data_IF_028966768416
#
_entry.id   IF_028966768416
#
_cell.length_a   1.000
_cell.length_b   1.000
_cell.length_c   1.000
_cell.angle_alpha   90.00
_cell.angle_beta   90.00
_cell.angle_gamma   90.00
#
_symmetry.space_group_name_H-M   'P 1'
#
loop_
_entity.id
_entity.type
_entity.pdbx_description
1 polymer ?
#
# COMPACT_ATOMS: atom_id res chain seq x y z
N UNK A 1 36.74 4.22 6.18
CA UNK A 1 37.26 2.66 5.50
C UNK A 1 35.63 1.89 5.79
N UNK A 2 35.04 1.99 4.40
CA UNK A 2 34.02 1.61 4.60
C UNK A 2 33.84 -0.35 4.25
N UNK A 3 33.31 -1.18 5.43
CA UNK A 3 33.14 -2.59 5.82
C UNK A 3 32.16 -2.92 4.18
N UNK A 4 32.52 -3.39 3.11
CA UNK A 4 31.59 -3.90 2.20
C UNK A 4 31.20 -5.17 2.24
N UNK A 5 30.04 -5.84 2.66
CA UNK A 5 29.01 -7.30 2.58
C UNK A 5 28.38 -7.22 1.32
N UNK A 6 29.05 -9.05 1.01
CA UNK A 6 28.45 -9.31 0.32
C UNK A 6 27.04 -9.94 0.07
N UNK A 7 26.32 -9.39 -0.92
CA UNK A 7 25.02 -10.19 -1.31
C UNK A 7 24.42 -11.43 -0.78
N UNK A 8 25.64 -12.72 -0.84
CA UNK A 8 24.93 -13.60 0.10
C UNK A 8 25.02 -13.80 0.99
N UNK A 9 23.78 -14.72 1.66
CA UNK A 9 23.76 -15.20 3.07
C UNK A 9 24.97 -15.53 3.46
N UNK A 10 25.58 -15.33 4.60
CA UNK A 10 27.16 -15.85 5.73
C UNK A 10 26.12 -17.36 6.11
N UNK A 11 25.35 -17.53 5.45
CA UNK A 11 24.94 -19.22 5.68
C UNK A 11 24.66 -20.01 4.46
N UNK A 12 25.38 -19.74 2.86
CA UNK A 12 25.16 -20.79 1.71
C UNK A 12 23.74 -21.31 0.96
N UNK A 13 22.96 -21.13 1.86
CA UNK A 13 21.97 -21.04 0.60
C UNK A 13 21.05 -20.29 -0.11
N UNK A 14 20.85 -20.53 -1.33
CA UNK A 14 20.12 -19.73 -2.05
C UNK A 14 19.57 -18.83 -1.88
N UNK A 15 19.59 -17.76 -1.28
CA UNK A 15 18.78 -16.46 -0.65
C UNK A 15 17.53 -16.25 -1.39
N UNK A 16 16.16 -16.44 -0.96
CA UNK A 16 15.35 -16.62 -1.91
C UNK A 16 15.00 -15.29 -2.08
N UNK A 17 15.44 -14.19 -1.38
CA UNK A 17 15.79 -12.68 -2.22
C UNK A 17 16.03 -12.79 -3.20
N UNK A 18 17.19 -13.27 -3.64
CA UNK A 18 17.33 -13.12 -5.23
C UNK A 18 16.95 -13.10 -6.34
N UNK A 19 15.80 -13.94 -6.01
CA UNK A 19 14.84 -14.17 -7.17
C UNK A 19 13.43 -13.08 -6.78
N UNK A 20 13.03 -12.97 -5.48
CA UNK A 20 12.30 -11.64 -5.78
C UNK A 20 12.43 -10.17 -5.86
N UNK A 21 13.97 -10.01 -6.12
CA UNK A 21 14.34 -8.60 -5.89
C UNK A 21 15.01 -8.63 -7.88
N UNK A 22 14.82 -9.83 -8.46
CA UNK A 22 15.27 -10.17 -9.55
C UNK A 22 14.31 -10.17 -10.79
N UNK A 23 13.49 -10.84 -10.54
CA UNK A 23 12.33 -10.79 -11.69
C UNK A 23 10.81 -9.83 -11.00
N UNK A 24 10.66 -9.08 -12.49
CA UNK A 24 9.70 -8.21 -12.43
C UNK A 24 8.81 -8.14 -13.67
N UNK A 25 7.59 -8.90 -13.10
CA UNK A 25 6.26 -8.92 -14.55
C UNK A 25 5.81 -7.37 -14.97
N UNK A 26 6.22 -6.44 -14.16
CA UNK A 26 5.67 -5.49 -15.34
C UNK A 26 7.22 -4.61 -16.03
N UNK A 27 8.29 -4.80 -15.50
CA UNK A 27 8.85 -4.51 -17.02
C UNK A 27 9.12 -5.51 -17.64
N UNK A 28 8.62 -6.72 -17.44
CA UNK A 28 8.80 -7.68 -18.52
C UNK A 28 7.36 -7.11 -19.72
N UNK A 29 6.49 -6.49 -19.29
CA UNK A 29 5.52 -6.11 -19.80
C UNK A 29 5.70 -4.65 -20.85
N UNK A 30 6.39 -3.44 -19.89
CA UNK A 30 6.77 -2.31 -20.83
C UNK A 30 8.00 -2.55 -21.80
N UNK A 31 9.10 -3.99 -21.33
CA UNK A 31 10.04 -4.09 -22.63
C UNK A 31 9.41 -4.94 -24.10
N UNK A 32 8.42 -5.25 -23.45
CA UNK A 32 7.58 -5.90 -24.68
C UNK A 32 6.62 -5.12 -25.25
N UNK A 33 6.24 -3.59 -25.10
CA UNK A 33 5.91 -2.38 -25.74
C UNK A 33 6.49 -1.34 -26.12
N UNK A 34 8.34 -1.61 -25.61
CA UNK A 34 8.82 -0.51 -26.56
C UNK A 34 9.82 -1.00 -26.76
N UNK A 35 10.78 0.08 -27.91
CA UNK A 35 11.96 -0.72 -28.82
C UNK A 35 13.26 -0.45 -27.46
N UNK A 36 14.47 -0.73 -27.97
CA UNK A 36 15.77 -0.94 -27.50
C UNK A 36 16.06 0.07 -26.10
N UNK A 37 15.12 -1.37 -25.25
CA UNK A 37 14.88 -1.47 -24.05
C UNK A 37 16.55 -2.06 -23.63
N UNK A 38 17.10 -1.53 -22.65
CA UNK A 38 18.76 -1.41 -22.17
C UNK A 38 18.55 -1.32 -20.80
N UNK A 39 19.39 -1.91 -20.17
CA UNK A 39 19.84 -1.81 -18.34
C UNK A 39 20.68 -0.28 -18.58
N UNK A 40 20.78 0.19 -17.61
CA UNK A 40 21.42 1.42 -17.31
C UNK A 40 22.60 0.85 -17.40
N UNK A 41 23.87 1.62 -16.88
CA UNK A 41 25.14 1.18 -15.93
C UNK A 41 24.86 2.06 -14.97
N UNK A 42 26.07 1.13 -14.06
CA UNK A 42 25.73 1.72 -12.72
C UNK A 42 26.39 3.12 -12.76
N UNK A 43 27.41 3.88 -13.88
CA UNK A 43 27.46 5.28 -14.00
C UNK A 43 26.73 6.14 -14.51
N UNK A 44 25.52 5.53 -15.53
CA UNK A 44 24.89 6.81 -16.18
C UNK A 44 23.86 6.92 -15.47
N UNK A 45 23.10 6.14 -14.05
CA UNK A 45 22.98 5.60 -13.42
C UNK A 45 23.20 6.12 -11.69
N UNK A 46 24.19 7.01 -12.15
CA UNK A 46 24.87 7.86 -10.81
C UNK A 46 24.23 8.42 -10.03
N UNK A 47 22.96 9.58 -10.84
CA UNK A 47 21.78 10.09 -9.74
C UNK A 47 21.26 9.12 -8.82
N UNK A 48 21.14 7.72 -9.46
CA UNK A 48 20.41 7.30 -8.35
C UNK A 48 21.01 6.28 -7.54
N UNK A 49 22.24 5.98 -8.14
CA UNK A 49 22.76 5.10 -6.92
C UNK A 49 23.49 5.64 -5.96
N UNK A 50 23.50 7.13 -6.31
CA UNK A 50 24.27 7.81 -5.16
C UNK A 50 23.38 8.08 -4.06
N UNK A 51 22.65 7.96 -4.17
CA UNK A 51 20.53 8.32 -3.55
C UNK A 51 21.18 8.10 -1.81
N UNK A 52 21.20 9.16 -0.87
CA UNK A 52 21.79 8.47 1.09
C UNK A 52 20.90 7.33 1.17
N UNK A 53 21.53 6.20 1.91
CA UNK A 53 21.07 5.24 2.34
C UNK A 53 21.09 5.37 3.94
N UNK A 54 19.66 5.20 4.44
CA UNK A 54 19.14 5.34 6.02
C UNK A 54 20.25 4.68 7.06
N UNK A 55 20.25 5.38 8.11
CA UNK A 55 21.45 4.39 9.49
C UNK A 55 20.51 3.16 9.28
N UNK A 56 21.58 2.02 9.73
CA UNK A 56 21.20 0.60 9.82
C UNK A 56 20.86 -0.02 8.71
N UNK A 57 21.38 0.50 7.41
CA UNK A 57 21.34 0.35 6.23
C UNK A 57 22.79 0.56 5.51
N UNK A 58 22.98 -0.99 4.38
CA UNK A 58 23.92 -0.99 4.49
C UNK A 58 24.31 -1.59 2.52
N UNK A 59 24.96 -0.67 1.57
CA UNK A 59 25.01 -1.56 0.70
C UNK A 59 25.41 -2.53 0.41
N UNK A 60 25.18 -3.95 -0.73
CA UNK A 60 25.13 -5.00 -0.98
C UNK A 60 26.16 -4.76 -2.10
N UNK A 61 27.44 -5.44 -2.00
CA UNK A 61 27.99 -5.68 -3.37
C UNK A 61 27.37 -7.15 -4.38
N UNK A 62 27.37 -6.46 -5.36
CA UNK A 62 26.72 -6.66 -6.53
C UNK A 62 27.78 -7.55 -7.65
N UNK A 63 27.11 -9.14 -8.12
CA UNK A 63 28.29 -9.22 -9.07
C UNK A 63 28.43 -8.27 -10.20
N UNK A 64 29.60 -8.45 -10.57
CA UNK A 64 30.55 -7.59 -11.56
C UNK A 64 29.31 -7.71 -13.34
N UNK A 65 29.17 -8.71 -12.64
CA UNK A 65 28.73 -9.17 -14.49
C UNK A 65 27.33 -8.68 -14.29
N UNK A 66 26.26 -8.78 -13.29
CA UNK A 66 24.90 -8.50 -13.34
C UNK A 66 24.66 -7.09 -13.87
N UNK A 67 23.65 -7.00 -15.20
CA UNK A 67 23.15 -6.09 -15.93
C UNK A 67 22.15 -5.42 -14.83
N UNK A 68 21.54 -6.33 -13.96
CA UNK A 68 20.43 -5.79 -13.25
C UNK A 68 20.67 -6.77 -11.86
N UNK A 69 20.40 -5.77 -10.56
CA UNK A 69 20.22 -4.51 -9.93
C UNK A 69 20.91 -3.73 -10.25
N UNK A 70 21.05 -2.26 -9.96
CA UNK A 70 21.85 -1.37 -10.72
C UNK A 70 22.59 -0.85 -8.92
N UNK A 71 21.85 -1.36 -7.70
CA UNK A 71 22.02 -1.25 -6.16
C UNK A 71 21.00 -2.12 -5.67
N UNK A 72 22.05 -2.74 -4.68
CA UNK A 72 21.01 -3.40 -3.30
C UNK A 72 21.62 -3.02 -2.13
N UNK A 73 20.74 -2.20 -1.33
CA UNK A 73 20.52 -2.45 0.46
C UNK A 73 19.79 -2.99 1.24
N UNK A 74 20.64 -3.33 2.12
CA UNK A 74 19.70 -3.77 3.27
C UNK A 74 20.23 -3.85 5.11
N UNK A 75 19.24 -4.45 5.42
CA UNK A 75 19.42 -4.43 7.42
C UNK A 75 19.42 -5.67 7.83
N UNK A 76 19.97 -5.33 9.10
CA UNK A 76 19.20 -6.45 10.18
C UNK A 76 18.60 -6.07 10.98
N UNK A 77 17.78 -7.00 11.63
CA UNK A 77 17.16 -6.81 13.09
C UNK A 77 17.77 -7.17 14.06
N UNK A 78 17.70 -7.06 15.53
CA UNK A 78 18.42 -7.40 16.51
C UNK A 78 17.66 -9.35 16.90
N UNK A 79 18.02 -10.17 17.16
CA UNK A 79 17.10 -11.31 17.33
C UNK A 79 16.87 -11.74 16.02
N UNK A 80 17.36 -11.40 15.04
CA UNK A 80 16.94 -12.22 13.43
C UNK A 80 17.85 -12.82 12.84
N UNK A 81 17.85 -14.07 12.60
CA UNK A 81 19.28 -14.20 11.33
C UNK A 81 19.15 -13.27 9.76
N UNK A 82 20.25 -13.18 9.32
CA UNK A 82 20.07 -12.98 8.32
C UNK A 82 18.84 -11.65 8.22
N UNK A 83 19.10 -11.21 6.76
CA UNK A 83 19.03 -9.57 5.98
C UNK A 83 16.97 -10.22 6.31
N UNK A 84 16.69 -8.42 7.13
CA UNK A 84 15.42 -8.62 7.82
C UNK A 84 14.36 -7.85 6.76
N UNK A 85 15.41 -6.65 5.88
CA UNK A 85 14.92 -6.57 4.96
C UNK A 85 16.02 -6.00 3.77
N UNK A 86 15.59 -5.78 2.25
CA UNK A 86 16.22 -5.41 1.30
C UNK A 86 15.65 -4.71 0.43
N UNK A 87 16.11 -3.62 -0.40
CA UNK A 87 15.93 -3.15 -1.50
C UNK A 87 16.81 -3.26 -2.85
N UNK A 88 16.03 -3.77 -3.50
CA UNK A 88 16.98 -3.57 -4.91
C UNK A 88 16.23 -2.98 -6.00
N UNK A 89 17.57 -1.77 -6.68
CA UNK A 89 16.64 -0.58 -7.40
C UNK A 89 17.80 -1.57 -8.83
N UNK A 90 16.42 -0.90 -10.06
CA UNK A 90 16.77 -1.17 -11.55
C UNK A 90 16.32 -0.04 -12.38
N UNK A 91 17.05 0.06 -13.35
CA UNK A 91 16.66 1.31 -14.75
C UNK A 91 16.74 1.01 -15.44
N UNK A 92 16.09 1.36 -16.79
CA UNK A 92 16.34 1.11 -17.69
C UNK A 92 15.56 1.85 -18.76
N UNK A 93 16.62 2.58 -19.94
CA UNK A 93 16.15 3.10 -21.00
C UNK A 93 15.37 2.16 -21.99
N UNK A 94 14.78 3.14 -22.73
CA UNK A 94 13.78 2.87 -23.89
C UNK A 94 13.43 3.87 -24.92
N UNK A 95 12.77 3.70 -25.86
CA UNK A 95 12.01 4.28 -27.14
C UNK A 95 10.44 3.93 -27.10
N UNK A 96 9.51 4.27 -26.89
CA UNK A 96 7.93 4.92 -26.75
C UNK A 96 7.76 5.48 -26.02
N UNK A 97 5.84 5.29 -25.56
CA UNK A 97 5.39 5.88 -24.58
C UNK A 97 4.41 4.75 -24.50
N UNK A 98 4.82 4.16 -23.14
CA UNK A 98 3.69 3.07 -22.79
C UNK A 98 2.32 3.71 -22.14
N UNK A 99 1.21 2.80 -22.11
CA UNK A 99 -0.16 3.32 -21.96
C UNK A 99 -0.15 3.08 -19.97
N UNK A 100 -0.36 4.26 -19.36
CA UNK A 100 0.20 4.41 -18.25
C UNK A 100 -1.47 3.21 -17.16
N UNK A 101 -2.69 3.17 -18.32
CA UNK A 101 -3.61 2.58 -17.79
C UNK A 101 -3.47 1.19 -17.90
N UNK A 102 -2.56 0.47 -18.83
CA UNK A 102 -1.90 -0.75 -18.79
C UNK A 102 -1.07 -1.20 -17.56
N UNK A 103 -0.47 0.14 -17.48
CA UNK A 103 0.52 -0.42 -15.93
C UNK A 103 -0.13 -0.19 -14.70
N UNK A 104 -1.01 0.32 -14.84
CA UNK A 104 -1.89 0.37 -13.10
C UNK A 104 -2.68 -1.20 -13.16
N UNK A 105 -2.86 -1.13 -14.31
CA UNK A 105 -4.22 -2.56 -14.24
C UNK A 105 -2.87 -3.69 -13.93
N UNK A 106 -1.41 -3.83 -14.61
CA UNK A 106 -1.09 -4.77 -14.53
C UNK A 106 0.05 -5.08 -13.52
N UNK A 107 0.31 -3.89 -12.45
CA UNK A 107 1.13 -3.30 -11.56
C UNK A 107 1.29 -4.49 -10.35
N UNK A 108 -0.07 -5.40 -10.26
CA UNK A 108 0.34 -6.29 -9.09
C UNK A 108 0.19 -7.93 -9.82
N UNK A 109 0.47 -7.98 -11.20
CA UNK A 109 0.91 -9.31 -11.68
C UNK A 109 1.95 -10.22 -11.30
N UNK A 110 3.20 -8.96 -10.65
CA UNK A 110 4.30 -9.67 -10.03
C UNK A 110 3.31 -10.34 -8.64
N UNK A 111 3.38 -9.60 -7.61
CA UNK A 111 2.83 -10.28 -6.71
C UNK A 111 1.44 -11.28 -6.82
N UNK A 112 0.61 -11.35 -7.60
CA UNK A 112 -0.55 -12.32 -8.15
C UNK A 112 0.07 -13.33 -8.43
N UNK A 113 1.46 -13.57 -9.23
CA UNK A 113 2.48 -14.67 -9.55
C UNK A 113 2.53 -15.64 -8.16
N UNK A 114 3.17 -14.71 -7.43
CA UNK A 114 3.61 -15.26 -6.17
C UNK A 114 2.88 -15.41 -4.95
N UNK A 115 1.59 -15.76 -5.63
CA UNK A 115 0.04 -16.13 -5.10
C UNK A 115 0.19 -15.10 -3.63
N UNK A 116 0.60 -13.72 -3.79
CA UNK A 116 0.33 -12.86 -2.26
C UNK A 116 -0.68 -12.51 -2.00
N UNK A 117 -1.10 -12.43 -0.68
CA UNK A 117 -2.15 -12.22 0.18
C UNK A 117 -2.00 -10.50 0.35
N UNK A 118 -3.09 -9.75 0.13
CA UNK A 118 -3.62 -8.51 0.84
C UNK A 118 -2.47 -7.62 -0.34
N UNK A 119 -2.66 -8.03 -1.25
CA UNK A 119 -2.25 -6.77 -2.70
C UNK A 119 -2.91 -5.74 -2.91
N UNK A 120 -2.59 -4.27 -2.52
CA UNK A 120 -2.81 -3.01 -2.85
C UNK A 120 -2.00 -2.34 -3.79
N UNK A 121 -2.30 -1.73 -4.62
CA UNK A 121 -2.04 -0.91 -5.83
C UNK A 121 -2.46 0.52 -5.68
N UNK A 122 -1.81 1.30 -5.85
CA UNK A 122 -1.51 2.85 -5.63
C UNK A 122 -0.98 3.41 -6.75
N UNK A 123 -1.57 4.62 -7.19
CA UNK A 123 -0.73 5.56 -7.97
C UNK A 123 0.43 6.16 -7.24
N UNK A 124 1.72 6.58 -7.82
CA UNK A 124 2.54 7.19 -6.98
C UNK A 124 2.56 8.59 -7.41
N UNK A 125 2.30 10.19 -6.86
CA UNK A 125 1.98 11.18 -7.23
C UNK A 125 3.16 11.60 -8.03
N UNK A 126 3.41 11.57 -8.36
CA UNK A 126 4.30 12.46 -9.40
C UNK A 126 3.96 13.66 -10.43
N UNK A 127 4.96 14.72 -10.62
CA UNK A 127 4.59 15.71 -11.83
C UNK A 127 3.59 15.27 -12.79
N UNK A 128 2.79 16.59 -13.57
CA UNK A 128 1.91 16.03 -14.38
C UNK A 128 2.92 16.28 -15.51
N UNK A 129 3.76 15.40 -16.27
CA UNK A 129 4.58 16.00 -17.40
C UNK A 129 4.32 14.49 -18.58
N UNK A 130 4.32 15.22 -19.51
CA UNK A 130 3.98 14.22 -20.53
C UNK A 130 4.87 12.72 -20.78
N UNK A 131 4.41 11.60 -20.23
CA UNK A 131 4.55 10.46 -20.55
C UNK A 131 5.31 9.86 -19.11
N UNK A 132 4.84 10.52 -18.15
CA UNK A 132 5.19 10.21 -16.66
C UNK A 132 4.29 9.56 -15.65
N UNK A 133 4.37 8.68 -15.22
CA UNK A 133 3.67 7.98 -14.28
C UNK A 133 4.51 7.00 -13.39
N UNK A 134 3.83 6.83 -12.33
CA UNK A 134 4.43 6.04 -11.36
C UNK A 134 2.85 4.75 -10.56
N UNK A 135 3.66 3.90 -10.49
CA UNK A 135 2.74 2.85 -9.34
C UNK A 135 3.38 2.46 -8.91
N UNK A 136 2.72 1.75 -7.84
CA UNK A 136 3.43 1.07 -6.27
C UNK A 136 2.35 -0.08 -6.33
N UNK A 137 2.86 -1.36 -5.75
CA UNK A 137 2.16 -2.31 -5.44
C UNK A 137 2.89 -2.89 -4.47
N UNK A 138 1.94 -3.76 -3.24
CA UNK A 138 2.45 -4.33 -2.39
C UNK A 138 1.98 -5.51 -2.22
N UNK A 139 2.01 -6.24 -1.18
CA UNK A 139 1.62 -7.19 -0.83
C UNK A 139 2.53 -8.15 0.21
N UNK A 140 1.71 -9.41 0.93
CA UNK A 140 2.41 -10.39 1.55
C UNK A 140 2.73 -11.75 0.67
N UNK A 141 3.39 -12.53 0.76
CA UNK A 141 4.14 -13.64 0.38
C UNK A 141 4.46 -14.58 1.17
N UNK A 142 4.23 -15.98 0.63
CA UNK A 142 4.63 -17.18 2.05
C UNK A 142 5.98 -17.52 1.44
N UNK A 143 7.27 -17.06 2.07
CA UNK A 143 8.38 -17.98 1.76
C UNK A 143 8.87 -19.10 2.86
N UNK A 144 9.04 -19.89 2.95
CA UNK A 144 9.34 -21.00 3.50
C UNK A 144 8.38 -21.23 4.59
N UNK A 145 8.71 -20.92 5.94
CA UNK A 145 8.50 -20.45 7.15
C UNK A 145 8.22 -19.11 7.52
N UNK A 146 8.23 -17.84 6.91
CA UNK A 146 8.00 -16.59 6.97
C UNK A 146 7.55 -16.22 5.50
N UNK A 147 6.52 -14.98 6.93
CA UNK A 147 5.79 -13.72 5.72
C UNK A 147 6.17 -13.07 5.35
N UNK A 148 6.66 -12.12 4.39
CA UNK A 148 7.39 -11.63 3.60
C UNK A 148 6.64 -10.63 3.05
N UNK A 149 6.72 -8.95 3.07
CA UNK A 149 6.13 -7.80 2.52
C UNK A 149 7.05 -7.73 1.87
N UNK A 150 6.29 -7.64 0.35
CA UNK A 150 6.96 -7.28 -0.58
C UNK A 150 6.40 -6.27 -1.56
N UNK A 151 6.87 -4.68 -1.99
CA UNK A 151 6.83 -3.52 -2.65
C UNK A 151 7.26 -3.67 -4.05
N UNK A 152 6.68 -3.56 -4.82
CA UNK A 152 7.63 -3.06 -6.30
C UNK A 152 6.82 -1.12 -6.51
N UNK A 153 7.52 -0.44 -6.50
CA UNK A 153 7.51 1.26 -6.95
C UNK A 153 8.73 1.19 -8.25
N UNK A 154 7.32 1.72 -9.58
CA UNK A 154 7.63 1.83 -10.41
C UNK A 154 7.57 2.95 -10.99
N UNK A 155 8.43 3.84 -11.11
CA UNK A 155 8.30 5.13 -11.93
C UNK A 155 9.08 5.24 -13.33
N UNK A 156 8.30 5.59 -14.33
CA UNK A 156 8.47 5.70 -15.88
C UNK A 156 8.08 7.26 -16.72
N UNK A 157 8.93 7.22 -17.44
CA UNK A 157 9.04 8.76 -18.23
C UNK A 157 9.12 7.74 -19.62
N UNK A 158 8.16 7.49 -20.59
CA UNK A 158 8.05 7.89 -22.23
C UNK A 158 7.98 8.83 -22.57
N UNK A 159 8.91 8.31 -24.03
CA UNK A 159 9.33 9.21 -24.98
C UNK A 159 9.49 8.63 -26.04
N UNK A 160 8.85 9.54 -27.12
CA UNK A 160 8.86 9.27 -29.09
C UNK A 160 10.66 9.09 -29.03
N UNK A 161 11.31 9.73 -28.26
CA UNK A 161 12.64 10.09 -29.40
C UNK A 161 13.67 9.03 -28.56
N UNK A 162 14.70 8.80 -29.75
CA UNK A 162 15.28 7.51 -29.73
C UNK A 162 16.06 7.68 -28.36
N UNK A 163 15.89 6.62 -26.78
CA UNK A 163 16.47 6.31 -26.14
C UNK A 163 16.66 7.17 -24.72
N UNK A 164 15.31 8.44 -25.27
CA UNK A 164 15.40 9.07 -24.23
C UNK A 164 13.95 8.83 -23.48
N UNK A 165 13.20 7.22 -23.16
CA UNK A 165 12.02 6.93 -22.47
C UNK A 165 13.35 6.17 -21.07
N UNK A 166 12.51 6.44 -19.78
CA UNK A 166 13.35 6.15 -18.80
C UNK A 166 12.20 5.34 -17.73
N UNK A 167 12.57 4.12 -17.43
CA UNK A 167 12.07 3.84 -15.65
C UNK A 167 13.12 3.28 -15.19
N UNK A 168 12.24 3.58 -13.70
CA UNK A 168 12.76 2.92 -12.48
C UNK A 168 11.92 1.73 -11.63
N UNK A 169 12.53 0.95 -11.18
CA UNK A 169 11.97 0.16 -10.20
C UNK A 169 12.63 -0.31 -8.87
N UNK A 170 11.94 0.05 -7.82
CA UNK A 170 12.10 0.04 -6.53
C UNK A 170 11.72 -0.96 -6.31
N UNK A 171 12.13 -2.32 -5.40
CA UNK A 171 11.79 -3.60 -4.94
C UNK A 171 11.92 -3.64 -3.66
N UNK A 172 11.09 -3.47 -2.71
CA UNK A 172 10.97 -3.98 -1.42
C UNK A 172 10.89 -5.23 -0.73
N UNK A 173 11.58 -5.50 -0.18
CA UNK A 173 11.02 -7.18 0.67
C UNK A 173 11.76 -6.93 1.98
N UNK A 174 10.80 -7.33 2.82
CA UNK A 174 10.70 -7.22 4.38
C UNK A 174 9.92 -8.22 4.83
N UNK A 175 10.63 -9.34 6.02
CA UNK A 175 10.51 -9.86 7.09
C UNK A 175 8.92 -9.39 7.77
N UNK A 176 7.49 -9.85 7.83
CA UNK A 176 6.46 -9.15 7.95
C UNK A 176 6.19 -8.89 9.67
N UNK A 177 6.95 -9.68 10.68
CA UNK A 177 6.94 -8.97 11.86
C UNK A 177 8.12 -7.43 12.20
N UNK A 178 9.42 -7.91 12.15
CA UNK A 178 10.23 -6.93 11.72
C UNK A 178 10.11 -5.52 11.02
N UNK A 179 8.71 -5.76 10.05
CA UNK A 179 8.73 -4.35 9.03
C UNK A 179 7.94 -3.11 10.31
N UNK A 180 7.46 -3.43 11.21
CA UNK A 180 6.76 -2.15 11.44
C UNK A 180 8.00 -1.10 12.38
N UNK A 181 9.53 -1.87 12.58
CA UNK A 181 10.74 -1.42 13.21
C UNK A 181 11.56 -0.34 11.82
N UNK A 182 11.09 -1.32 10.51
CA UNK A 182 11.66 -0.58 9.63
C UNK A 182 11.10 0.21 8.74
N UNK A 183 10.15 0.54 8.80
CA UNK A 183 9.21 1.61 7.88
C UNK A 183 9.63 3.06 7.88
N UNK A 184 10.39 3.37 8.61
CA UNK A 184 11.16 5.15 8.36
C UNK A 184 12.28 4.31 7.51
N UNK A 185 12.47 3.84 7.49
CA UNK A 185 14.08 3.18 6.96
C UNK A 185 13.43 2.63 4.98
N UNK A 186 12.58 2.09 5.16
CA UNK A 186 12.08 1.97 3.94
C UNK A 186 11.23 3.18 2.87
N UNK A 187 10.54 4.20 4.32
CA UNK A 187 10.03 5.08 3.38
C UNK A 187 11.28 6.68 2.96
N UNK A 188 12.78 6.08 4.21
CA UNK A 188 14.04 7.69 3.23
C UNK A 188 13.92 6.76 1.99
N UNK A 189 14.48 5.59 1.86
CA UNK A 189 14.93 4.90 -0.07
C UNK A 189 13.75 5.05 -0.65
N UNK A 190 12.48 4.89 -0.04
CA UNK A 190 11.15 5.31 -1.66
C UNK A 190 11.51 7.03 -1.60
N UNK A 191 11.34 7.61 -0.90
CA UNK A 191 11.35 9.48 -0.99
C UNK A 191 12.69 9.40 -1.81
N UNK A 192 13.98 9.17 -1.42
CA UNK A 192 14.76 9.29 -2.04
C UNK A 192 15.11 9.08 -3.98
N UNK A 193 14.78 7.70 -4.13
CA UNK A 193 14.81 7.12 -5.67
C UNK A 193 13.60 8.48 -5.99
N UNK A 194 11.98 8.33 -5.50
CA UNK A 194 11.35 9.38 -6.15
C UNK A 194 11.66 10.56 -6.32
N UNK A 195 12.67 11.38 -5.42
CA UNK A 195 13.17 12.60 -5.78
C UNK A 195 14.44 12.85 -6.88
N UNK A 196 15.07 12.06 -6.48
CA UNK A 196 16.22 11.42 -8.03
C UNK A 196 15.47 11.43 -9.29
N UNK A 197 14.77 10.75 -9.53
CA UNK A 197 13.99 10.47 -10.35
C UNK A 197 13.65 11.81 -10.97
N UNK A 198 12.43 11.98 -9.90
CA UNK A 198 11.56 13.70 -10.65
C UNK A 198 12.53 14.67 -10.83
N UNK A 199 13.77 14.86 -10.37
CA UNK A 199 14.84 15.75 -10.67
C UNK A 199 15.92 14.96 -11.60
N UNK A 200 15.96 14.01 -12.34
CA UNK A 200 16.73 13.75 -13.23
C UNK A 200 15.85 14.07 -14.47
N UNK A 201 14.15 13.97 -14.24
CA UNK A 201 13.45 14.09 -15.39
C UNK A 201 13.30 15.82 -15.69
N UNK A 202 14.19 16.35 -14.56
CA UNK A 202 14.19 18.09 -15.06
C UNK A 202 12.60 19.05 -14.60
N UNK A 203 11.64 18.21 -13.79
CA UNK A 203 10.58 18.64 -12.87
C UNK A 203 11.35 19.94 -11.94
N UNK A 204 10.14 20.77 -12.20
CA UNK A 204 10.24 21.92 -11.04
C UNK A 204 9.59 21.46 -9.78
N UNK A 205 10.24 22.54 -8.90
CA UNK A 205 9.23 22.67 -7.21
C UNK A 205 7.78 22.52 -7.51
N UNK A 206 7.35 23.42 -8.57
CA UNK A 206 5.59 24.45 -9.05
C UNK A 206 5.20 23.28 -9.29
N UNK A 207 5.91 22.44 -9.98
CA UNK A 207 5.05 21.38 -10.77
C UNK A 207 4.85 20.19 -10.18
N UNK A 208 6.11 19.74 -8.84
CA UNK A 208 5.19 19.12 -8.22
C UNK A 208 4.46 19.81 -7.10
N UNK A 209 4.67 20.73 -6.30
CA UNK A 209 3.50 20.64 -5.48
C UNK A 209 2.12 20.70 -6.34
N UNK A 210 1.60 21.21 -7.25
CA UNK A 210 0.79 21.30 -8.19
C UNK A 210 0.20 19.97 -8.68
N UNK A 211 0.95 18.90 -8.67
CA UNK A 211 0.60 17.51 -8.34
C UNK A 211 0.20 17.05 -7.02
N UNK A 212 1.13 17.71 -5.77
CA UNK A 212 0.11 16.97 -4.98
C UNK A 212 -0.72 17.57 -4.43
N UNK A 213 -1.28 19.19 -5.02
CA UNK A 213 -2.70 19.81 -4.63
C UNK A 213 -3.43 19.41 -5.16
N UNK A 214 -3.17 18.70 -6.60
CA UNK A 214 -4.38 18.07 -7.46
C UNK A 214 -4.47 16.92 -7.07
N UNK A 215 -3.94 16.11 -6.18
CA UNK A 215 -3.80 14.70 -5.68
C UNK A 215 -5.06 15.01 -4.55
N UNK A 216 -4.54 15.71 -4.15
CA UNK A 216 -5.24 16.11 -2.48
C UNK A 216 -7.08 16.78 -2.79
N UNK A 217 -7.01 17.40 -3.74
CA UNK A 217 -8.25 17.24 -4.55
C UNK A 217 -9.18 16.32 -5.21
N UNK A 218 -8.23 15.47 -6.06
CA UNK A 218 -8.99 14.42 -5.95
C UNK A 218 -9.71 13.61 -5.51
N UNK A 219 -8.82 13.14 -3.92
CA UNK A 219 -8.60 12.53 -3.21
C UNK A 219 -10.33 13.31 -2.40
N UNK A 220 -10.61 14.39 -2.29
CA UNK A 220 -11.66 15.31 -1.43
C UNK A 220 -12.98 15.08 -2.48
N UNK A 221 -12.43 14.76 -3.67
CA UNK A 221 -13.51 14.43 -4.89
C UNK A 221 -13.88 13.19 -4.40
N UNK A 222 -13.20 12.29 -4.55
CA UNK A 222 -13.53 11.17 -4.43
C UNK A 222 -14.41 10.55 -3.11
N UNK A 223 -13.90 10.99 -2.18
CA UNK A 223 -14.23 10.97 -0.78
C UNK A 223 -15.91 11.45 -0.42
N UNK A 224 -15.84 12.86 -1.37
CA UNK A 224 -17.39 13.58 -1.40
C UNK A 224 -18.53 12.49 -2.68
N UNK A 225 -17.69 11.50 -3.77
CA UNK A 225 -18.98 11.00 -4.40
C UNK A 225 -19.41 9.62 -3.61
N UNK A 226 -18.50 9.02 -2.47
CA UNK A 226 -18.94 8.65 -1.97
C UNK A 226 -18.27 6.81 -2.06
N UNK A 227 -18.73 5.40 -1.34
CA UNK A 227 -17.83 4.28 -1.68
C UNK A 227 -18.87 3.65 -2.86
N UNK A 228 -18.22 2.83 -3.84
CA UNK A 228 -19.20 1.94 -4.28
C UNK A 228 -18.64 0.49 -4.09
N UNK A 229 -19.94 -0.03 -3.05
CA UNK A 229 -20.22 -1.00 -2.34
C UNK A 229 -20.98 -1.99 -3.31
N UNK A 230 -20.45 -3.34 -3.33
CA UNK A 230 -21.25 -4.10 -4.09
C UNK A 230 -22.54 -4.45 -2.99
N UNK A 231 -23.61 -5.19 -3.48
CA UNK A 231 -24.46 -6.02 -2.38
C UNK A 231 -24.55 -6.87 -1.59
N UNK A 232 -23.43 -7.38 -1.83
CA UNK A 232 -23.17 -8.45 -0.69
C UNK A 232 -22.28 -7.72 0.51
N UNK A 233 -21.01 -6.75 0.02
CA UNK A 233 -20.36 -5.61 1.08
C UNK A 233 -21.83 -4.49 2.08
N UNK A 234 -22.72 -4.70 1.10
CA UNK A 234 -23.78 -3.58 1.65
C UNK A 234 -24.86 -4.50 2.53
N UNK A 235 -24.86 -6.04 2.33
CA UNK A 235 -25.18 -6.88 3.23
C UNK A 235 -24.55 -7.33 4.89
N UNK A 236 -23.58 -7.40 4.35
CA UNK A 236 -22.43 -7.86 5.23
C UNK A 236 -22.36 -6.64 6.56
N UNK A 237 -22.29 -5.31 6.14
CA UNK A 237 -21.92 -3.94 6.78
C UNK A 237 -23.86 -3.56 7.62
N UNK A 238 -24.51 -3.82 7.22
CA UNK A 238 -25.81 -4.18 7.06
C UNK A 238 -26.33 -4.82 8.31
N UNK A 239 -25.67 -6.25 8.10
CA UNK A 239 -26.22 -7.26 9.44
C UNK A 239 -24.94 -6.89 10.16
N UNK A 240 -23.64 -6.49 10.63
CA UNK A 240 -22.84 -6.33 11.25
C UNK A 240 -23.15 -5.07 12.47
N UNK A 241 -23.95 -4.10 11.44
CA UNK A 241 -24.60 -3.44 11.90
C UNK A 241 -25.66 -3.50 12.84
N UNK A 242 -26.40 -4.72 12.65
CA UNK A 242 -27.65 -4.94 13.41
C UNK A 242 -27.33 -5.77 14.83
N UNK A 243 -26.25 -6.19 14.98
CA UNK A 243 -25.90 -6.49 16.39
C UNK A 243 -26.09 -6.03 17.33
N UNK A 244 -25.99 -3.88 17.14
CA UNK A 244 -25.60 -3.54 18.17
C UNK A 244 -26.84 -3.24 19.13
N UNK A 245 -28.31 -3.70 17.97
CA UNK A 245 -29.71 -3.80 18.22
C UNK A 245 -29.61 -5.05 18.99
N UNK A 246 -29.15 -6.56 18.57
CA UNK A 246 -29.29 -7.08 19.11
C UNK A 246 -28.65 -7.99 20.30
N UNK A 247 -27.79 -9.03 20.27
CA UNK A 247 -27.34 -9.41 20.90
C UNK A 247 -26.08 -8.24 21.37
N UNK A 248 -25.35 -7.74 21.10
CA UNK A 248 -24.60 -6.68 21.67
C UNK A 248 -25.34 -5.71 22.46
N UNK A 249 -26.64 -5.42 22.32
CA UNK A 249 -27.67 -4.41 22.83
C UNK A 249 -27.22 -4.42 24.59
N UNK A 250 -26.84 -5.70 25.30
CA UNK A 250 -26.34 -5.05 26.49
C UNK A 250 -24.74 -4.72 27.03
N UNK A 251 -24.42 -4.34 25.85
CA UNK A 251 -22.45 -4.13 25.73
C UNK A 251 -22.13 -2.89 26.11
N UNK A 252 -21.55 -2.79 26.78
CA UNK A 252 -20.86 -1.49 27.47
C UNK A 252 -20.00 -1.20 26.40
N UNK A 253 -20.27 -0.28 25.45
CA UNK A 253 -19.63 0.28 24.43
C UNK A 253 -19.51 1.60 24.62
N UNK A 254 -17.71 2.18 24.77
CA UNK A 254 -17.85 3.60 25.00
C UNK A 254 -18.45 4.65 24.52
N UNK A 255 -19.80 4.61 24.28
CA UNK A 255 -20.35 5.65 23.03
C UNK A 255 -20.05 6.65 23.24
N UNK A 256 -19.99 7.68 24.07
CA UNK A 256 -19.60 8.81 24.54
C UNK A 256 -18.58 9.40 24.11
N UNK A 257 -17.35 8.59 24.09
CA UNK A 257 -15.74 8.77 23.16
C UNK A 257 -15.83 8.71 21.88
N UNK A 258 -17.41 8.30 21.00
CA UNK A 258 -17.60 8.09 19.89
C UNK A 258 -18.45 9.41 19.63
N UNK A 259 -18.95 10.46 20.48
CA UNK A 259 -19.49 11.57 20.73
C UNK A 259 -20.97 11.52 20.53
N UNK A 260 -21.50 10.40 21.22
CA UNK A 260 -22.94 10.27 21.70
C UNK A 260 -23.35 10.59 22.91
N UNK A 261 -24.41 11.26 22.72
CA UNK A 261 -25.16 11.35 24.28
C UNK A 261 -25.48 10.43 25.11
N UNK A 262 -25.86 9.75 24.42
CA UNK A 262 -26.23 8.60 25.07
C UNK A 262 -26.97 6.94 24.26
N UNK A 263 -27.48 5.86 25.47
CA UNK A 263 -27.32 4.57 24.42
C UNK A 263 -28.39 5.25 23.15
N UNK A 264 -29.77 5.75 23.49
CA UNK A 264 -30.60 6.59 22.97
C UNK A 264 -29.87 6.79 21.51
N UNK A 265 -29.12 7.46 21.34
CA UNK A 265 -29.02 8.35 20.80
C UNK A 265 -28.02 7.74 19.67
N UNK A 266 -27.31 6.57 20.25
CA UNK A 266 -26.27 5.48 19.57
C UNK A 266 -27.08 4.48 18.89
N UNK A 267 -28.19 4.14 19.13
CA UNK A 267 -29.32 3.40 18.82
C UNK A 267 -29.58 3.52 17.37
N UNK A 268 -30.48 5.27 17.67
CA UNK A 268 -30.72 5.54 16.55
C UNK A 268 -30.44 5.71 15.36
N UNK A 269 -28.76 6.22 15.83
CA UNK A 269 -27.88 6.68 15.00
C UNK A 269 -27.63 5.28 14.08
N UNK A 270 -27.03 3.85 14.67
CA UNK A 270 -26.58 2.71 14.12
C UNK A 270 -28.49 2.26 13.41
N UNK A 271 -29.42 2.86 13.69
CA UNK A 271 -30.17 2.37 12.92
C UNK A 271 -30.63 3.12 11.52
N UNK A 272 -30.42 4.94 11.68
CA UNK A 272 -30.19 5.84 10.44
C UNK A 272 -29.43 5.31 9.53
N UNK A 273 -28.12 5.05 9.90
CA UNK A 273 -27.00 4.18 9.36
C UNK A 273 -27.20 2.92 8.53
N UNK A 274 -27.79 2.03 9.23
CA UNK A 274 -28.47 0.95 8.19
C UNK A 274 -29.53 1.36 6.97
N UNK A 275 -30.68 1.80 7.62
CA UNK A 275 -31.24 2.51 6.59
C UNK A 275 -30.62 2.92 5.24
N UNK A 276 -29.80 4.17 5.86
CA UNK A 276 -29.22 4.54 4.41
C UNK A 276 -27.82 3.87 3.43
N UNK A 277 -27.59 2.82 4.26
CA UNK A 277 -26.52 1.58 3.50
C UNK A 277 -27.65 0.84 2.68
N UNK A 278 -29.19 0.82 3.01
CA UNK A 278 -30.09 -0.11 1.94
C UNK A 278 -30.37 1.31 0.90
N UNK A 279 -29.86 2.05 0.38
CA UNK A 279 -30.40 2.93 -0.38
C UNK A 279 -29.54 3.08 -1.53
N UNK A 280 -29.88 3.15 -2.71
CA UNK A 280 -29.18 3.36 -3.72
C UNK A 280 -27.96 4.25 -3.89
N UNK A 281 -28.63 5.12 -3.33
CA UNK A 281 -28.11 6.97 -3.08
C UNK A 281 -28.01 7.12 -1.53
N UNK A 282 -26.69 6.67 -0.85
CA UNK A 282 -27.29 6.91 0.51
C UNK A 282 -26.36 8.03 0.73
N UNK A 283 -26.99 9.41 1.84
CA UNK A 283 -26.54 10.58 2.52
C UNK A 283 -25.68 10.43 3.44
N UNK A 284 -24.85 9.75 3.37
CA UNK A 284 -23.64 9.62 4.34
C UNK A 284 -22.70 10.42 4.04
N UNK A 285 -22.36 11.03 5.65
CA UNK A 285 -20.99 11.73 5.31
C UNK A 285 -19.92 11.10 5.75
N UNK A 286 -18.52 11.30 5.47
CA UNK A 286 -17.27 10.98 6.06
C UNK A 286 -17.35 10.35 6.96
N UNK A 287 -17.89 10.87 8.40
CA UNK A 287 -18.05 10.83 9.73
C UNK A 287 -18.65 9.48 9.92
N UNK A 288 -20.28 9.76 8.99
CA UNK A 288 -20.75 8.05 9.08
C UNK A 288 -19.73 6.93 8.51
N UNK A 289 -19.57 6.80 7.17
CA UNK A 289 -18.96 6.03 6.82
C UNK A 289 -17.69 5.34 7.13
N UNK A 290 -16.76 6.39 8.98
CA UNK A 290 -16.10 6.14 9.59
C UNK A 290 -16.51 4.91 10.73
N UNK A 291 -17.44 5.57 10.95
CA UNK A 291 -18.84 5.00 12.18
C UNK A 291 -18.97 3.78 11.88
N UNK A 292 -19.94 3.74 10.49
CA UNK A 292 -20.00 2.31 9.64
C UNK A 292 -18.78 1.25 9.65
N UNK A 293 -17.84 1.48 9.68
CA UNK A 293 -16.42 0.36 9.69
C UNK A 293 -15.95 0.79 10.52
N UNK A 294 -16.17 1.22 11.41
CA UNK A 294 -15.35 0.87 13.12
C UNK A 294 -16.62 0.06 13.76
N UNK A 295 -17.53 0.50 13.85
CA UNK A 295 -18.90 -0.47 14.72
C UNK A 295 -18.83 -1.82 13.48
N UNK A 296 -18.82 -2.19 12.26
CA UNK A 296 -18.64 -3.04 11.66
C UNK A 296 -17.51 -4.09 11.94
N UNK A 297 -15.92 -3.39 12.07
CA UNK A 297 -15.05 -4.16 13.22
C UNK A 297 -15.53 -4.14 14.43
N UNK A 298 -15.61 -3.59 15.25
CA UNK A 298 -16.01 -3.90 16.65
C UNK A 298 -16.85 -4.88 17.10
N UNK A 299 -18.14 -5.02 16.15
CA UNK A 299 -19.08 -5.86 16.39
C UNK A 299 -19.21 -7.22 15.67
N UNK A 300 -17.94 -7.61 14.61
CA UNK A 300 -18.17 -8.65 14.02
C UNK A 300 -16.49 -9.29 14.93
N UNK A 301 -15.76 -8.32 15.33
CA UNK A 301 -14.38 -9.16 15.71
C UNK A 301 -14.49 -9.44 17.29
N UNK A 302 -14.78 -8.56 18.23
CA UNK A 302 -15.28 -8.32 19.54
C UNK A 302 -15.63 -9.17 20.59
N UNK A 303 -15.59 -9.89 21.20
CA UNK A 303 -16.50 -10.67 22.02
C UNK A 303 -16.54 -9.98 23.22
N UNK A 304 -15.75 -9.02 23.19
CA UNK A 304 -15.81 -7.88 24.22
C UNK A 304 -17.09 -6.69 24.18
N UNK A 305 -17.26 -6.87 23.21
CA UNK A 305 -18.47 -5.54 22.86
C UNK A 305 -19.17 -5.59 21.63
N UNK A 306 -19.11 -6.67 20.58
CA UNK A 306 -19.63 -7.19 19.82
C UNK A 306 -20.27 -8.30 20.01
N UNK A 307 -20.43 -9.44 18.79
CA UNK A 307 -20.58 -10.81 18.49
C UNK A 307 -19.58 -11.88 18.96
N UNK A 308 -17.97 -11.32 18.18
CA UNK A 308 -16.68 -12.26 18.28
C UNK A 308 -17.27 -13.72 18.03
N UNK A 309 -17.09 -14.50 18.56
CA UNK A 309 -17.18 -15.53 18.31
C UNK A 309 -18.77 -16.28 18.13
N UNK A 310 -19.45 -15.18 18.36
CA UNK A 310 -21.30 -15.68 18.08
C UNK A 310 -21.51 -14.70 17.30
N UNK A 311 -20.67 -14.22 16.24
CA UNK A 311 -21.00 -13.75 14.74
C UNK A 311 -21.57 -14.48 13.51
N UNK A 312 -20.83 -15.65 13.51
CA UNK A 312 -20.91 -16.61 12.57
C UNK A 312 -22.48 -17.37 13.03
N UNK A 313 -22.93 -17.40 14.22
CA UNK A 313 -23.93 -18.37 14.46
C UNK A 313 -25.65 -16.92 14.43
N UNK A 314 -25.14 -15.88 14.70
CA UNK A 314 -26.15 -14.77 14.25
C UNK A 314 -26.18 -14.19 13.19
N UNK A 315 -25.06 -14.46 12.50
CA UNK A 315 -25.03 -13.93 10.58
C UNK A 315 -24.86 -15.01 10.02
N UNK A 316 -25.86 -14.56 8.76
CA UNK A 316 -25.42 -15.43 7.29
C UNK A 316 -24.10 -15.46 7.09
N UNK A 317 -22.71 -15.18 7.35
CA UNK A 317 -21.54 -14.88 6.97
C UNK A 317 -20.67 -15.69 8.15
N UNK A 318 -20.18 -16.77 7.52
CA UNK A 318 -18.60 -17.66 8.29
C UNK A 318 -17.56 -16.68 8.53
N UNK A 319 -17.02 -16.82 9.75
CA UNK A 319 -15.90 -15.73 9.93
C UNK A 319 -14.94 -15.63 8.41
N UNK A 320 -14.07 -17.41 8.31
CA UNK A 320 -13.30 -16.90 6.80
C UNK A 320 -14.03 -15.47 5.59
N UNK A 321 -15.41 -15.78 5.32
CA UNK A 321 -16.49 -15.02 4.66
C UNK A 321 -16.51 -13.61 5.22
N UNK A 322 -16.64 -12.95 6.41
CA UNK A 322 -16.71 -12.06 7.34
C UNK A 322 -15.41 -11.56 7.12
N UNK A 323 -13.84 -11.93 7.37
CA UNK A 323 -12.86 -11.47 7.41
C UNK A 323 -12.83 -11.40 5.77
N UNK A 324 -13.19 -11.87 4.78
CA UNK A 324 -12.87 -11.60 3.59
C UNK A 324 -13.64 -10.31 2.88
N UNK A 325 -14.76 -10.27 3.34
CA UNK A 325 -15.80 -9.19 3.41
C UNK A 325 -15.59 -7.94 3.92
N UNK A 326 -15.02 -8.03 4.70
CA UNK A 326 -14.31 -6.89 5.78
C UNK A 326 -13.07 -6.24 5.22
N UNK A 327 -12.14 -7.30 4.22
CA UNK A 327 -10.99 -6.45 4.15
C UNK A 327 -12.10 -5.87 2.81
N UNK A 328 -12.55 -6.48 2.16
CA UNK A 328 -13.12 -5.62 0.53
C UNK A 328 -13.38 -4.59 1.18
N UNK A 329 -14.08 -4.38 2.12
CA UNK A 329 -15.06 -3.21 2.62
C UNK A 329 -13.99 -1.67 2.81
N UNK A 330 -12.82 -2.40 3.63
CA UNK A 330 -11.98 -1.76 4.26
C UNK A 330 -11.04 -0.63 2.91
N UNK A 331 -10.91 -1.89 2.18
CA UNK A 331 -10.23 -1.13 0.41
C UNK A 331 -11.47 -0.39 -0.26
N UNK A 332 -12.63 -0.86 -0.49
CA UNK A 332 -13.64 0.27 -0.44
C UNK A 332 -13.70 1.54 -0.31
N UNK A 333 -13.94 1.27 1.39
CA UNK A 333 -13.67 2.65 2.62
C UNK A 333 -12.60 3.76 1.81
N UNK A 334 -11.46 2.76 2.04
CA UNK A 334 -9.98 3.25 2.25
C UNK A 334 -9.96 5.17 1.71
N UNK A 335 -10.70 5.36 0.86
CA UNK A 335 -10.61 7.16 0.94
C UNK A 335 -11.73 8.02 1.38
N UNK A 336 -12.37 7.31 1.64
CA UNK A 336 -13.78 8.07 2.27
C UNK A 336 -13.71 8.17 3.70
N UNK A 337 -13.76 6.91 4.58
CA UNK A 337 -13.34 7.26 6.31
C UNK A 337 -11.91 8.24 6.31
N UNK A 338 -12.31 8.81 7.76
CA UNK A 338 -11.60 9.14 8.44
C UNK A 338 -11.53 8.91 10.14
N UNK A 339 -10.23 8.33 10.46
CA UNK A 339 -10.22 7.95 11.99
C UNK A 339 -10.30 9.17 13.13
N UNK A 340 -9.42 10.46 11.93
CA UNK A 340 -9.70 12.12 13.28
C UNK A 340 -11.24 12.32 13.61
N UNK A 341 -12.80 11.62 12.35
CA UNK A 341 -13.88 12.10 12.95
C UNK A 341 -14.35 11.38 14.02
N UNK A 342 -14.01 10.27 14.00
CA UNK A 342 -14.84 9.24 14.72
C UNK A 342 -14.54 9.13 16.26
N UNK A 343 -13.38 10.30 16.89
CA UNK A 343 -13.12 10.72 18.42
C UNK A 343 -12.93 12.17 18.48
N UNK A 344 -13.93 12.57 18.60
CA UNK A 344 -13.74 14.12 18.92
C UNK A 344 -13.77 14.84 20.16
N UNK A 345 -13.35 13.98 20.90
CA UNK A 345 -12.34 14.26 22.37
C UNK A 345 -11.13 14.07 21.86
N UNK A 346 -10.17 12.92 21.22
CA UNK A 346 -9.23 12.98 21.45
C UNK A 346 -7.85 14.04 21.30
N UNK A 347 -8.31 14.72 19.99
CA UNK A 347 -7.52 15.90 19.74
C UNK A 347 -6.99 17.20 21.01
N UNK A 348 -7.92 17.06 21.79
CA UNK A 348 -7.61 18.28 23.07
C UNK A 348 -6.39 18.15 23.64
N UNK A 349 -5.51 17.21 23.65
CA UNK A 349 -4.40 16.58 24.51
C UNK A 349 -3.21 16.08 23.44
N UNK A 350 -2.86 16.95 22.29
CA UNK A 350 -1.62 16.73 22.01
C UNK A 350 -0.78 18.05 21.13
N UNK A 351 -0.69 19.04 22.18
CA UNK A 351 -0.15 20.25 21.58
C UNK A 351 0.97 20.02 22.37
#
# INVERSE_FOLDING_TARGET
MSETAASGDPHGDQSPWGRVLGESSLLDLISAQVRGWAPLSPAEASWLTDTPVPAGWRTLTIPDDAAAPLRVVGTTVDGRPGWAALQALSAFRFTGVPDPAQLVAHADKGLRNWNAEGIRTSEIVLPRLPGVCGVRSSGYIAMSDESLWVEYCTHLRGSAEPGQGLVVEQIFAAAAGPRMRLGPGIGALSTATSDAFIAHIGSTPDEVATAVTDHGEQLRRDAAAGPVLSSEQKRFLATALSVWGGIASGRSLPIEALGYAGRADFDADVARLRDQLGRDKPELSTRDWSRIQFLAEISWASDMFGAGVEFELVSPFTDPEALVLLRSVQRALARTVDPALLFPRADTGRR
#
